data_IF_466915691982
#
_entry.id   IF_466915691982
#
_cell.length_a   1.000
_cell.length_b   1.000
_cell.length_c   1.000
_cell.angle_alpha   90.00
_cell.angle_beta   90.00
_cell.angle_gamma   90.00
#
_symmetry.space_group_name_H-M   'P 1'
#
loop_
_entity.id
_entity.type
_entity.pdbx_description
1 polymer ?
#
# COMPACT_ATOMS: atom_id res chain seq x y z
N UNK A 1 -0.08 42.57 29.17
CA UNK A 1 1.43 42.61 27.99
C UNK A 1 2.56 41.80 28.03
N UNK A 2 3.13 42.16 28.98
CA UNK A 2 4.27 41.36 29.34
C UNK A 2 3.99 39.59 30.58
N UNK A 3 2.80 39.83 30.88
CA UNK A 3 2.41 38.43 31.58
C UNK A 3 2.01 37.90 30.97
N UNK A 4 0.80 38.70 29.66
CA UNK A 4 0.39 37.50 28.58
C UNK A 4 1.18 36.81 27.25
N UNK A 5 2.82 37.75 27.32
CA UNK A 5 3.80 37.08 26.69
C UNK A 5 4.17 36.15 27.59
N UNK A 6 4.21 35.78 28.58
CA UNK A 6 5.11 34.89 29.10
C UNK A 6 4.13 33.66 29.64
N UNK A 7 2.53 34.09 29.72
CA UNK A 7 1.91 32.96 29.28
C UNK A 7 1.74 32.30 27.98
N UNK A 8 1.77 32.79 27.20
CA UNK A 8 2.17 32.59 25.96
C UNK A 8 3.11 31.85 25.57
N UNK A 9 4.21 32.26 25.78
CA UNK A 9 5.45 31.39 25.83
C UNK A 9 5.73 30.32 26.97
N UNK A 10 5.17 30.02 28.14
CA UNK A 10 5.20 28.80 28.95
C UNK A 10 3.97 27.32 28.21
N UNK A 11 3.12 27.68 27.56
CA UNK A 11 2.02 27.24 26.79
C UNK A 11 2.78 26.87 25.12
N UNK A 12 3.37 27.83 24.68
CA UNK A 12 4.49 27.33 23.66
C UNK A 12 5.43 26.02 23.96
N UNK A 13 5.90 26.50 25.12
CA UNK A 13 7.09 25.29 25.71
C UNK A 13 6.25 24.21 25.74
N UNK A 14 5.41 24.39 26.23
CA UNK A 14 4.54 22.76 26.91
C UNK A 14 3.97 22.31 26.06
N UNK A 15 3.87 22.76 25.21
CA UNK A 15 3.08 21.85 23.54
C UNK A 15 4.61 21.28 23.16
N UNK A 16 6.06 21.77 23.20
CA UNK A 16 7.02 21.53 22.84
C UNK A 16 7.57 20.71 23.46
N UNK A 17 7.04 20.51 24.57
CA UNK A 17 7.82 19.34 25.67
C UNK A 17 7.29 17.80 25.96
N UNK A 18 6.35 17.16 24.80
CA UNK A 18 6.06 16.60 24.14
C UNK A 18 7.32 15.41 23.92
N UNK A 19 8.17 15.09 24.19
CA UNK A 19 9.45 14.46 23.59
C UNK A 19 8.75 13.36 23.14
N UNK A 20 9.07 13.24 21.55
CA UNK A 20 8.85 12.07 20.64
C UNK A 20 9.22 10.66 21.73
N UNK A 21 8.02 9.58 22.17
CA UNK A 21 8.34 8.26 22.55
C UNK A 21 9.24 7.82 21.73
N UNK A 22 10.55 6.87 21.88
CA UNK A 22 11.23 6.05 21.17
C UNK A 22 11.14 5.31 20.17
N UNK A 23 11.50 5.00 19.03
CA UNK A 23 10.86 3.74 18.69
C UNK A 23 10.64 2.74 18.57
N UNK A 24 10.28 1.83 18.71
CA UNK A 24 9.80 0.37 19.25
C UNK A 24 10.91 -0.32 18.64
N UNK A 25 11.28 -1.44 19.63
CA UNK A 25 12.64 -1.90 19.45
C UNK A 25 12.34 -2.99 18.33
N UNK A 26 11.12 -3.41 17.87
CA UNK A 26 10.82 -4.55 17.36
C UNK A 26 10.71 -4.11 15.75
N UNK A 27 10.71 -2.52 15.44
CA UNK A 27 11.19 -1.94 14.19
C UNK A 27 12.57 -2.11 13.76
N UNK A 28 12.99 -1.87 14.80
CA UNK A 28 14.84 -2.01 14.43
C UNK A 28 15.21 -3.45 13.42
N UNK A 29 14.38 -4.61 14.10
CA UNK A 29 14.48 -5.96 13.05
C UNK A 29 13.95 -5.86 11.84
N UNK A 30 13.63 -4.91 11.48
CA UNK A 30 12.71 -5.31 10.09
C UNK A 30 13.47 -5.84 9.25
N UNK A 31 14.43 -5.40 8.98
CA UNK A 31 15.82 -5.97 7.91
C UNK A 31 15.92 -7.44 8.13
N UNK A 32 16.02 -7.83 9.34
CA UNK A 32 16.05 -9.47 10.12
C UNK A 32 15.26 -10.22 9.89
N UNK A 33 14.39 -9.68 10.29
CA UNK A 33 12.64 -10.48 10.71
C UNK A 33 11.72 -9.94 10.24
N UNK A 34 11.56 -9.40 9.69
CA UNK A 34 10.47 -8.57 8.51
C UNK A 34 10.09 -9.58 7.94
N UNK A 35 8.96 -10.11 7.53
CA UNK A 35 8.32 -10.67 6.77
C UNK A 35 8.17 -10.38 4.86
N UNK A 36 9.20 -9.73 4.51
CA UNK A 36 9.57 -9.04 3.03
C UNK A 36 10.46 -10.39 3.14
N UNK A 37 11.67 -9.76 4.01
CA UNK A 37 13.08 -10.39 4.00
C UNK A 37 12.90 -11.86 4.25
N UNK A 38 12.37 -12.43 5.18
CA UNK A 38 12.40 -13.86 5.85
C UNK A 38 11.41 -14.96 4.77
N UNK A 39 9.96 -14.26 4.66
CA UNK A 39 9.55 -14.74 3.96
C UNK A 39 9.42 -15.07 2.36
N UNK A 40 9.11 -13.54 1.68
CA UNK A 40 9.11 -13.42 0.51
C UNK A 40 10.47 -13.65 -0.22
N UNK A 41 11.42 -13.03 0.01
CA UNK A 41 12.77 -12.86 -0.46
C UNK A 41 13.31 -14.63 -0.36
N UNK A 42 13.09 -14.91 0.96
CA UNK A 42 14.03 -16.18 0.87
C UNK A 42 12.85 -17.31 0.60
N UNK A 43 11.59 -17.14 0.34
CA UNK A 43 11.14 -18.70 0.24
C UNK A 43 10.18 -18.46 -1.05
N UNK A 44 9.30 -17.44 -1.01
CA UNK A 44 8.22 -17.62 -2.02
C UNK A 44 8.77 -16.67 -2.96
N UNK A 45 9.63 -16.53 -3.38
CA UNK A 45 10.15 -15.59 -4.69
C UNK A 45 10.45 -16.52 -5.58
N UNK A 46 10.78 -17.73 -4.92
CA UNK A 46 11.66 -18.86 -5.61
C UNK A 46 10.12 -20.35 -5.58
N UNK A 47 9.29 -20.18 -4.94
CA UNK A 47 8.07 -20.85 -5.46
C UNK A 47 6.35 -20.45 -5.93
N UNK A 48 6.71 -20.13 -7.47
CA UNK A 48 5.73 -19.70 -8.10
C UNK A 48 3.85 -20.15 -7.61
N UNK A 49 3.45 -21.28 -7.19
CA UNK A 49 2.31 -21.45 -6.70
C UNK A 49 2.23 -20.77 -5.53
N UNK A 50 3.44 -20.73 -4.04
CA UNK A 50 3.34 -20.29 -2.93
C UNK A 50 3.17 -18.65 -3.09
N UNK A 51 3.31 -18.04 -4.12
CA UNK A 51 3.59 -16.58 -4.19
C UNK A 51 2.34 -16.18 -4.70
N UNK A 52 1.92 -16.90 -5.51
CA UNK A 52 0.66 -16.77 -5.89
C UNK A 52 -0.74 -16.88 -5.26
N UNK A 53 -0.60 -18.01 -4.60
CA UNK A 53 -1.58 -17.84 -3.12
C UNK A 53 -1.32 -16.79 -2.11
N UNK A 54 -0.46 -15.98 -2.04
CA UNK A 54 0.32 -15.03 -0.97
C UNK A 54 -0.34 -13.33 -1.21
N UNK A 55 0.08 -13.57 -2.98
CA UNK A 55 -0.46 -12.61 -3.16
C UNK A 55 -1.44 -12.16 -4.59
N UNK A 56 -2.03 -13.30 -4.95
CA UNK A 56 -2.71 -13.91 -5.82
C UNK A 56 -2.06 -13.00 -7.51
N UNK A 57 -1.19 -12.88 -7.44
CA UNK A 57 -0.08 -12.69 -8.59
C UNK A 57 0.48 -13.42 -8.93
N UNK A 58 1.70 -13.62 -10.09
CA UNK A 58 2.49 -14.24 -10.09
C UNK A 58 3.88 -13.05 -9.67
N UNK A 59 4.80 -14.02 -9.43
CA UNK A 59 6.02 -13.28 -9.62
C UNK A 59 6.15 -12.15 -10.69
N UNK A 60 6.49 -12.55 -12.26
CA UNK A 60 6.56 -11.67 -12.72
C UNK A 60 5.83 -10.22 -13.21
N UNK A 61 4.30 -10.56 -12.45
CA UNK A 61 3.62 -9.48 -12.40
C UNK A 61 4.21 -8.73 -11.62
N UNK A 62 4.51 -9.47 -10.70
CA UNK A 62 4.78 -8.81 -9.14
C UNK A 62 6.42 -7.46 -10.11
N UNK A 63 7.45 -8.56 -10.39
CA UNK A 63 8.23 -6.99 -10.75
C UNK A 63 7.82 -6.06 -11.68
N UNK A 64 6.97 -6.57 -12.57
CA UNK A 64 6.31 -5.23 -13.54
C UNK A 64 6.04 -4.40 -12.73
N UNK A 65 4.79 -4.68 -11.62
CA UNK A 65 4.64 -3.59 -10.99
C UNK A 65 5.60 -3.00 -10.15
N UNK A 66 6.90 -3.26 -9.27
CA UNK A 66 7.49 -2.87 -9.03
C UNK A 66 8.26 -1.71 -9.88
N UNK A 67 8.66 -1.94 -11.22
CA UNK A 67 9.38 -1.75 -12.10
C UNK A 67 8.01 -0.47 -12.86
N UNK A 68 7.12 0.26 -12.49
CA UNK A 68 5.77 0.39 -12.82
C UNK A 68 6.42 1.39 -12.01
N UNK A 69 5.95 1.52 -10.40
CA UNK A 69 5.76 2.24 -9.78
C UNK A 69 7.28 2.76 -9.07
N UNK A 70 8.28 2.41 -9.40
CA UNK A 70 9.59 2.72 -8.63
C UNK A 70 10.08 4.24 -8.35
N UNK A 71 9.87 4.84 -9.71
CA UNK A 71 10.22 6.27 -9.53
C UNK A 71 9.05 6.81 -9.09
N UNK A 72 8.22 6.83 -8.62
CA UNK A 72 6.68 7.44 -7.73
C UNK A 72 7.58 7.27 -6.19
N UNK A 73 7.54 5.70 -6.15
CA UNK A 73 8.11 5.57 -4.52
C UNK A 73 9.31 5.16 -3.86
N UNK A 74 10.11 5.46 -4.77
CA UNK A 74 11.73 5.30 -3.96
C UNK A 74 11.68 6.67 -3.47
N UNK A 75 12.36 6.32 -2.13
CA UNK A 75 12.69 6.80 -0.90
C UNK A 75 14.23 7.28 -1.08
N UNK A 76 15.12 8.40 -1.31
CA UNK A 76 16.39 7.82 -0.75
C UNK A 76 16.66 8.02 0.66
N UNK A 77 17.86 7.46 0.98
CA UNK A 77 18.10 7.63 2.24
C UNK A 77 18.32 9.00 2.89
N UNK A 78 18.37 9.17 4.35
CA UNK A 78 18.32 10.32 5.12
C UNK A 78 18.94 9.89 6.34
N UNK A 79 19.48 11.41 7.01
CA UNK A 79 20.38 11.43 8.16
C UNK A 79 18.90 10.48 9.23
N UNK A 80 17.87 10.32 9.23
CA UNK A 80 16.81 9.78 10.27
C UNK A 80 16.57 8.54 9.73
N UNK A 81 16.23 8.40 8.48
CA UNK A 81 15.95 6.98 7.72
C UNK A 81 17.00 6.70 6.98
N UNK A 82 18.13 5.78 7.60
CA UNK A 82 19.20 5.34 7.01
C UNK A 82 19.29 4.79 5.44
N UNK A 83 17.80 3.56 5.92
CA UNK A 83 17.49 2.62 5.01
C UNK A 83 16.40 2.95 4.76
N UNK A 84 15.39 3.50 3.95
CA UNK A 84 14.06 3.53 3.71
C UNK A 84 13.22 1.90 3.44
N UNK A 85 12.30 2.49 3.52
CA UNK A 85 11.38 1.01 2.91
C UNK A 85 11.40 0.67 1.33
N UNK A 86 11.69 -0.04 0.65
CA UNK A 86 11.93 -0.51 -0.59
C UNK A 86 10.68 -0.64 -1.09
N UNK A 87 10.04 -0.09 -2.56
CA UNK A 87 9.54 -0.15 -3.51
C UNK A 87 8.59 -1.52 -3.38
N UNK A 88 9.30 -2.67 -3.63
CA UNK A 88 8.94 -3.98 -3.63
C UNK A 88 8.60 -4.37 -2.25
N UNK A 89 9.79 -3.61 -1.25
CA UNK A 89 8.60 -4.20 0.34
C UNK A 89 7.02 -3.31 0.61
N UNK A 90 7.30 -1.99 -0.34
CA UNK A 90 5.67 -1.51 -0.29
C UNK A 90 4.61 -2.36 -0.77
N UNK A 91 5.03 -2.76 -2.16
CA UNK A 91 4.18 -3.34 -2.57
C UNK A 91 3.56 -4.67 -2.03
N UNK A 92 5.17 -5.36 -1.93
CA UNK A 92 4.46 -6.45 -1.39
C UNK A 92 2.93 -6.58 0.04
N UNK A 93 3.35 -5.15 0.77
CA UNK A 93 2.70 -4.91 2.40
C UNK A 93 1.43 -4.55 1.01
N UNK A 94 1.20 -3.95 0.57
CA UNK A 94 -0.38 -3.45 0.10
C UNK A 94 -0.66 -4.58 -0.91
N UNK A 95 -0.49 -5.57 -1.58
CA UNK A 95 -1.06 -6.63 -2.06
C UNK A 95 -1.06 -7.53 -0.85
N UNK A 96 -0.50 -7.83 -0.14
CA UNK A 96 -0.92 -8.56 1.07
C UNK A 96 -2.62 -8.14 1.67
N UNK A 97 -2.57 -6.58 2.14
CA UNK A 97 -3.38 -5.84 2.49
C UNK A 97 -4.89 -6.19 1.18
N UNK A 98 -4.57 -6.10 0.44
CA UNK A 98 -5.23 -6.15 -0.77
C UNK A 98 -6.16 -7.79 -0.51
N UNK A 99 -4.93 -8.58 -0.79
CA UNK A 99 -5.49 -10.28 -0.94
C UNK A 99 -5.90 -10.62 0.60
N UNK A 100 -5.85 -9.83 1.87
CA UNK A 100 -6.74 -10.85 3.03
C UNK A 100 -7.41 -9.64 3.62
N UNK A 101 -7.33 -8.23 3.71
CA UNK A 101 -8.17 -7.67 4.16
C UNK A 101 -7.33 -7.10 5.80
N UNK A 102 -6.46 -7.88 6.15
CA UNK A 102 -5.47 -7.78 7.49
C UNK A 102 -5.50 -6.45 8.16
N UNK A 103 -5.86 -6.21 9.15
CA UNK A 103 -5.77 -4.74 10.16
C UNK A 103 -4.17 -4.65 9.72
N UNK A 104 -4.23 -3.40 9.80
CA UNK A 104 -2.65 -2.27 9.73
C UNK A 104 -1.83 -2.89 10.96
N UNK A 105 -2.86 -3.50 11.85
CA UNK A 105 -2.13 -3.80 13.56
C UNK A 105 -0.90 -5.34 13.26
N UNK A 106 -2.28 -6.04 12.45
CA UNK A 106 -1.45 -6.93 12.02
C UNK A 106 0.06 -7.32 11.26
N UNK A 107 -0.46 -6.29 9.89
CA UNK A 107 0.99 -6.09 9.12
C UNK A 107 1.67 -5.59 9.74
N UNK A 108 1.69 -4.44 11.16
CA UNK A 108 2.93 -4.26 11.75
C UNK A 108 3.92 -5.02 12.41
N UNK A 109 3.23 -5.93 13.11
CA UNK A 109 3.82 -6.92 13.57
C UNK A 109 4.43 -8.10 12.41
N UNK A 110 3.58 -8.40 11.54
CA UNK A 110 4.70 -8.91 10.50
C UNK A 110 5.41 -8.78 9.66
N UNK A 111 5.38 -7.30 9.21
CA UNK A 111 6.23 -6.50 8.52
C UNK A 111 7.70 -6.04 9.49
N UNK A 112 6.74 -5.79 10.88
CA UNK A 112 8.03 -4.67 11.65
C UNK A 112 8.11 -3.07 11.03
N UNK A 113 6.58 -2.68 10.62
CA UNK A 113 6.83 -1.41 10.50
C UNK A 113 5.39 -0.93 11.08
N UNK A 114 5.75 0.66 11.39
CA UNK A 114 4.32 0.96 12.18
C UNK A 114 3.09 0.88 11.38
N UNK A 115 2.32 0.44 11.94
CA UNK A 115 1.16 0.56 11.68
C UNK A 115 0.59 2.28 11.06
N UNK A 116 1.09 3.12 11.85
CA UNK A 116 0.45 4.50 11.44
C UNK A 116 1.32 4.74 9.59
N UNK A 117 2.80 4.28 9.87
CA UNK A 117 3.34 4.37 8.45
C UNK A 117 2.84 3.44 7.15
N UNK A 118 2.85 2.36 7.37
CA UNK A 118 1.69 1.31 7.38
C UNK A 118 0.42 1.94 6.39
N UNK A 119 -0.16 2.81 7.04
CA UNK A 119 -1.58 3.10 6.48
C UNK A 119 -0.94 4.59 5.41
N UNK A 120 -0.08 4.92 5.54
CA UNK A 120 1.10 5.89 4.45
C UNK A 120 1.03 5.20 3.60
N UNK A 121 1.70 4.24 3.86
CA UNK A 121 2.67 3.56 2.53
C UNK A 121 0.95 2.88 1.36
N UNK A 122 0.08 2.48 1.77
CA UNK A 122 -1.09 1.50 1.52
C UNK A 122 -1.54 2.74 0.37
N UNK A 123 -1.68 4.05 0.93
CA UNK A 123 -2.42 4.90 0.55
C UNK A 123 -1.57 5.26 -0.48
N UNK A 124 -0.36 5.98 -0.21
CA UNK A 124 0.33 6.43 -1.75
C UNK A 124 1.38 5.23 -2.46
N UNK A 125 1.22 3.82 -2.62
CA UNK A 125 0.83 2.74 -3.15
C UNK A 125 -0.12 2.78 -3.84
N UNK A 126 -1.49 2.42 -3.70
CA UNK A 126 -2.43 2.06 -4.30
C UNK A 126 -2.97 3.60 -5.34
N UNK A 127 -2.51 5.28 -4.80
CA UNK A 127 -2.60 5.75 -5.49
C UNK A 127 -1.83 5.71 -6.72
N UNK A 128 -0.45 5.47 -6.63
CA UNK A 128 0.38 4.97 -7.53
C UNK A 128 -0.15 4.56 -8.93
N UNK A 129 -0.40 2.97 -8.07
CA UNK A 129 -0.98 2.24 -8.82
C UNK A 129 -2.43 2.18 -9.72
N UNK A 130 -2.80 3.20 -9.11
CA UNK A 130 -4.19 3.69 -9.96
C UNK A 130 -3.62 4.75 -11.14
N UNK A 131 -2.86 4.85 -10.64
CA UNK A 131 -2.43 6.41 -11.79
C UNK A 131 -2.13 5.98 -12.82
N UNK A 132 -1.03 4.64 -12.92
CA UNK A 132 -0.37 3.75 -13.43
C UNK A 132 -1.19 2.74 -14.11
N UNK A 133 -1.79 2.07 -13.40
CA UNK A 133 -2.57 0.91 -14.19
C UNK A 133 -4.03 0.90 -14.97
N UNK A 134 -4.84 2.11 -14.31
CA UNK A 134 -5.99 2.68 -14.75
C UNK A 134 -5.98 2.53 -16.51
N UNK A 135 -4.90 3.38 -17.05
CA UNK A 135 -5.04 3.87 -18.35
C UNK A 135 -4.84 2.43 -19.24
N UNK A 136 -3.71 1.77 -18.19
CA UNK A 136 -3.13 0.68 -19.53
C UNK A 136 -4.42 -0.91 -19.53
N UNK A 137 -5.49 -0.81 -17.94
CA UNK A 137 -6.13 -2.02 -18.47
C UNK A 137 -7.79 -1.35 -18.20
N UNK A 138 -8.06 -0.02 -18.21
CA UNK A 138 -9.40 0.33 -18.15
C UNK A 138 -9.46 1.50 -19.40
N UNK A 139 -10.47 1.04 -20.21
CA UNK A 139 -10.74 1.90 -21.45
C UNK A 139 -11.33 3.78 -20.51
N UNK A 140 -11.28 4.87 -21.91
CA UNK A 140 -11.92 6.01 -21.26
C UNK A 140 -13.19 5.71 -21.02
N UNK A 141 -13.88 6.26 -20.00
CA UNK A 141 -15.22 6.07 -19.67
C UNK A 141 -15.64 7.23 -20.52
N UNK A 142 -15.43 7.93 -21.20
CA UNK A 142 -15.92 8.85 -22.19
C UNK A 142 -16.02 8.38 -23.53
N UNK A 143 -15.18 6.87 -24.09
CA UNK A 143 -15.26 6.06 -25.11
C UNK A 143 -16.29 5.00 -24.91
N UNK A 144 -17.03 4.61 -23.65
CA UNK A 144 -17.64 3.15 -23.62
C UNK A 144 -19.36 3.88 -23.55
N UNK A 145 -19.86 3.18 -24.58
CA UNK A 145 -21.51 3.00 -24.44
C UNK A 145 -21.85 2.43 -23.44
N UNK A 146 -22.59 3.32 -22.49
CA UNK A 146 -22.84 2.41 -20.97
C UNK A 146 -24.10 1.80 -21.80
N UNK A 147 -25.12 2.33 -22.61
CA UNK A 147 -26.19 1.78 -22.76
C UNK A 147 -26.37 0.58 -23.42
N UNK A 148 -25.22 0.20 -24.34
CA UNK A 148 -24.88 -0.87 -25.59
C UNK A 148 -24.11 -2.44 -24.16
N UNK A 149 -23.60 -1.36 -23.30
CA UNK A 149 -23.30 -2.32 -22.29
C UNK A 149 -24.44 -3.01 -21.19
N UNK A 150 -25.21 -1.45 -21.05
CA UNK A 150 -26.49 -2.45 -19.95
C UNK A 150 -27.08 -3.35 -20.80
N UNK A 151 -27.45 -3.20 -22.41
CA UNK A 151 -28.35 -3.75 -23.20
C UNK A 151 -27.61 -5.50 -23.25
N UNK A 152 -26.33 -5.41 -23.25
CA UNK A 152 -25.20 -6.63 -23.40
C UNK A 152 -25.48 -7.35 -21.90
N UNK A 153 -25.50 -6.67 -21.04
CA UNK A 153 -25.67 -7.77 -19.63
C UNK A 153 -27.69 -7.99 -19.98
N UNK A 154 -28.25 -7.53 -19.92
CA UNK A 154 -29.56 -7.53 -19.44
C UNK A 154 -29.82 -8.77 -20.99
N UNK A 155 -29.65 -9.08 -22.23
CA UNK A 155 -29.50 -9.88 -23.11
C UNK A 155 -28.98 -11.10 -22.45
N UNK A 156 -27.21 -11.08 -22.18
CA UNK A 156 -26.90 -12.21 -22.14
C UNK A 156 -27.08 -13.06 -20.56
N UNK A 157 -27.87 -12.41 -19.37
CA UNK A 157 -27.38 -12.67 -18.40
C UNK A 157 -28.52 -12.15 -17.35
N UNK A 158 -29.82 -11.83 -18.21
CA UNK A 158 -31.20 -11.01 -17.54
C UNK A 158 -30.76 -10.18 -16.24
N UNK A 159 -29.23 -9.18 -16.20
CA UNK A 159 -29.54 -8.28 -15.31
C UNK A 159 -29.43 -7.24 -16.05
N UNK A 160 -30.90 -6.51 -16.44
CA UNK A 160 -30.95 -5.21 -16.97
C UNK A 160 -30.09 -4.19 -15.87
N UNK A 161 -29.39 -2.93 -16.56
CA UNK A 161 -28.68 -1.60 -15.82
C UNK A 161 -27.32 -2.12 -15.56
N UNK A 162 -26.92 -3.33 -15.41
CA UNK A 162 -25.62 -3.66 -15.39
C UNK A 162 -24.34 -3.19 -16.10
N UNK A 163 -23.43 -2.39 -15.64
CA UNK A 163 -22.10 -1.71 -16.14
C UNK A 163 -21.29 -1.93 -15.63
N UNK A 164 -20.38 -2.19 -16.02
CA UNK A 164 -18.32 -2.08 -15.63
C UNK A 164 -18.79 -3.04 -14.28
N UNK A 165 -19.06 -4.43 -14.86
CA UNK A 165 -19.02 -5.37 -13.83
C UNK A 165 -17.20 -5.94 -13.74
N UNK A 166 -16.35 -5.60 -12.47
CA UNK A 166 -15.52 -6.03 -13.08
C UNK A 166 -14.49 -7.64 -12.45
N UNK A 167 -15.74 -7.87 -11.65
CA UNK A 167 -15.74 -9.45 -11.00
C UNK A 167 -16.88 -10.05 -10.85
N UNK A 168 -16.44 -11.21 -11.42
CA UNK A 168 -17.92 -12.15 -11.30
C UNK A 168 -17.85 -12.97 -9.91
N UNK A 169 -18.13 -12.37 -8.86
CA UNK A 169 -17.91 -12.99 -7.12
C UNK A 169 -19.40 -13.74 -7.24
N UNK A 170 -19.70 -15.11 -7.30
CA UNK A 170 -20.31 -16.00 -6.30
C UNK A 170 -20.34 -15.40 -4.91
#
# INVERSE_FOLDING_TARGET
>A
LLEEEEEEFELFSSLHSRKRKPVDNIYKFRESEGVFEILINRHLSKNETKFREYFRINYKQFDFLVSLIEVELCKEPSNRIKKPITVAEKLALTLRYMATGESFRSLSFSFRISHSYISLIIKETLSVLRSKLVPIFLPDANTIDFKVKAAEFSYKWNYPNCILAIDGKH
#
